data_IF_695045520837
#
_entry.id   IF_695045520837
#
_cell.length_a   1.000
_cell.length_b   1.000
_cell.length_c   1.000
_cell.angle_alpha   90.00
_cell.angle_beta   90.00
_cell.angle_gamma   90.00
#
_symmetry.space_group_name_H-M   'P 1'
#
loop_
_entity.id
_entity.type
_entity.pdbx_description
1 polymer ?
#
# COMPACT_ATOMS: atom_id res chain seq x y z
N UNK A 1 -2.51 -10.20 2.60
CA UNK A 1 -1.23 -9.03 3.08
C UNK A 1 -1.74 -8.16 3.66
N UNK A 2 -2.04 -7.00 3.62
CA UNK A 2 -2.51 -5.72 4.71
C UNK A 2 -2.51 -6.59 5.78
N UNK A 3 -3.89 -7.28 6.00
CA UNK A 3 -4.69 -7.63 7.57
C UNK A 3 -3.57 -8.81 8.07
N UNK A 4 -2.47 -9.78 7.30
CA UNK A 4 -1.22 -10.35 7.55
C UNK A 4 -0.75 -9.84 8.32
N UNK A 5 0.06 -8.46 7.93
CA UNK A 5 0.48 -7.65 8.51
C UNK A 5 0.41 -6.94 9.63
N UNK A 6 -0.93 -6.48 9.69
CA UNK A 6 -1.52 -5.99 11.25
C UNK A 6 -1.63 -7.28 12.16
N UNK A 7 -2.24 -8.72 11.91
CA UNK A 7 -2.44 -9.69 12.59
C UNK A 7 -0.61 -10.32 13.30
N UNK A 8 0.26 -10.07 12.57
CA UNK A 8 1.15 -11.15 13.13
C UNK A 8 2.14 -9.65 13.67
N UNK A 9 2.56 -8.47 13.22
CA UNK A 9 2.86 -7.83 13.60
C UNK A 9 2.45 -6.29 14.21
N UNK A 10 1.04 -6.37 14.48
CA UNK A 10 0.50 -5.53 15.01
C UNK A 10 -0.12 -5.39 16.13
N UNK A 11 0.36 -4.52 17.10
CA UNK A 11 -0.61 -4.28 18.53
C UNK A 11 -1.92 -5.17 18.76
N UNK A 12 -2.76 -5.59 19.35
CA UNK A 12 -3.60 -6.26 19.27
C UNK A 12 -5.10 -4.98 20.06
N UNK A 13 -5.77 -4.03 19.53
CA UNK A 13 -6.50 -3.48 19.57
C UNK A 13 -8.04 -3.58 20.39
N UNK A 14 -8.37 -4.59 20.10
CA UNK A 14 -9.79 -5.44 20.94
C UNK A 14 -10.49 -6.39 19.75
N UNK A 15 -11.24 -6.62 20.25
CA UNK A 15 -12.47 -7.52 19.67
C UNK A 15 -13.60 -6.93 19.31
N UNK A 16 -14.03 -6.19 18.07
CA UNK A 16 -15.44 -6.41 17.88
C UNK A 16 -16.01 -7.11 16.56
N UNK A 17 -17.33 -7.06 17.04
CA UNK A 17 -18.39 -8.52 16.38
C UNK A 17 -17.85 -9.34 16.48
N UNK A 18 -16.98 -10.50 17.38
CA UNK A 18 -16.46 -11.69 17.23
C UNK A 18 -14.89 -11.97 16.19
N UNK A 19 -14.67 -10.13 16.04
CA UNK A 19 -13.62 -10.32 15.29
C UNK A 19 -12.43 -9.55 16.04
N UNK A 20 -11.02 -10.26 15.85
CA UNK A 20 -9.82 -9.64 16.79
C UNK A 20 -9.47 -8.21 15.73
N UNK A 21 -9.14 -7.51 16.40
CA UNK A 21 -8.51 -6.30 15.30
C UNK A 21 -7.43 -6.15 15.98
N UNK A 22 -6.07 -5.53 15.09
CA UNK A 22 -4.79 -4.91 14.97
C UNK A 22 -4.78 -3.93 14.38
N UNK A 23 -3.85 -3.24 15.10
CA UNK A 23 -2.90 -1.81 14.55
C UNK A 23 -2.39 -2.08 13.27
N UNK A 24 -1.99 -1.46 12.25
CA UNK A 24 -1.00 -1.31 11.61
C UNK A 24 0.73 -1.54 12.10
N UNK A 25 1.19 -2.07 12.29
CA UNK A 25 2.64 -2.31 12.75
C UNK A 25 3.58 -1.08 12.47
N UNK A 26 4.13 -0.43 13.71
CA UNK A 26 4.76 0.34 13.27
C UNK A 26 6.86 -0.09 12.84
N UNK A 27 7.64 0.85 12.53
CA UNK A 27 8.63 0.56 11.49
C UNK A 27 9.50 -0.43 12.60
N UNK A 28 9.34 -0.36 13.79
CA UNK A 28 10.58 -0.91 14.78
C UNK A 28 10.12 -2.73 15.02
N UNK A 29 8.71 -2.63 14.48
CA UNK A 29 8.03 -4.21 14.61
C UNK A 29 8.56 -4.84 12.88
N UNK A 30 8.63 -4.18 12.19
CA UNK A 30 9.18 -4.35 10.96
C UNK A 30 10.63 -4.68 10.75
N UNK A 31 11.52 -3.90 11.43
CA UNK A 31 12.90 -3.49 11.41
C UNK A 31 14.00 -4.95 11.83
N UNK A 32 13.27 -6.08 12.30
CA UNK A 32 14.35 -7.63 12.61
C UNK A 32 15.09 -7.73 11.16
N UNK A 33 15.62 -8.55 11.87
CA UNK A 33 16.68 -9.37 10.64
C UNK A 33 16.15 -10.55 10.36
N UNK A 34 15.08 -11.17 11.30
CA UNK A 34 14.13 -12.11 10.22
C UNK A 34 13.06 -11.95 9.64
N UNK A 35 12.77 -10.99 9.76
CA UNK A 35 11.23 -10.19 9.53
C UNK A 35 10.92 -10.56 7.56
N UNK A 36 12.53 -10.09 6.67
CA UNK A 36 12.35 -10.58 5.52
C UNK A 36 11.90 -12.15 4.89
N UNK A 37 12.40 -13.11 6.04
CA UNK A 37 11.91 -14.25 6.05
C UNK A 37 10.65 -14.59 6.10
N UNK A 38 10.63 -14.35 7.18
CA UNK A 38 8.91 -14.36 7.74
C UNK A 38 7.46 -13.80 6.68
N UNK A 39 7.65 -12.64 6.54
CA UNK A 39 7.31 -12.15 5.35
C UNK A 39 7.40 -12.95 4.18
N UNK A 40 8.20 -13.36 3.53
CA UNK A 40 8.40 -14.62 2.62
C UNK A 40 7.44 -15.59 2.71
N UNK A 41 7.11 -15.95 4.36
CA UNK A 41 7.01 -17.58 4.59
C UNK A 41 5.00 -16.99 4.86
N UNK A 42 4.81 -15.70 5.03
CA UNK A 42 3.82 -14.94 4.98
C UNK A 42 3.21 -15.24 3.31
N UNK A 43 4.06 -15.23 1.78
CA UNK A 43 3.34 -15.11 0.76
C UNK A 43 3.71 -13.66 0.64
N UNK A 44 4.35 -12.43 1.02
CA UNK A 44 4.72 -11.49 0.35
C UNK A 44 5.54 -11.46 -0.76
N UNK A 45 6.13 -12.51 -0.96
CA UNK A 45 7.33 -13.02 -2.25
C UNK A 45 8.76 -11.95 -2.30
N UNK A 46 8.43 -11.26 -3.40
CA UNK A 46 9.52 -10.30 -3.43
C UNK A 46 10.03 -8.92 -2.83
N UNK A 47 8.37 -8.79 -2.21
CA UNK A 47 7.74 -7.40 -1.27
C UNK A 47 8.56 -7.32 -0.03
N UNK A 48 8.91 -8.26 0.48
CA UNK A 48 9.19 -8.94 1.89
C UNK A 48 10.44 -7.62 2.35
N UNK A 49 11.12 -8.19 1.32
CA UNK A 49 12.64 -7.31 1.27
C UNK A 49 12.58 -5.84 1.12
N UNK A 50 11.25 -5.57 0.73
CA UNK A 50 11.27 -4.31 0.16
C UNK A 50 10.55 -3.51 1.50
N UNK A 51 9.80 -4.34 1.76
CA UNK A 51 9.15 -3.48 3.52
C UNK A 51 10.12 -4.09 4.98
N UNK A 52 10.75 -4.63 4.91
CA UNK A 52 12.18 -4.87 5.82
C UNK A 52 13.02 -4.00 5.69
N UNK A 53 13.58 -3.70 4.63
CA UNK A 53 14.64 -2.54 3.96
C UNK A 53 14.14 -1.03 4.36
N UNK A 54 12.66 -1.08 4.23
CA UNK A 54 11.90 0.36 4.40
C UNK A 54 12.35 0.46 6.07
N UNK A 55 11.32 -0.86 6.53
CA UNK A 55 11.38 -0.45 7.83
C UNK A 55 12.86 0.04 8.52
N UNK A 56 13.91 -0.93 8.34
CA UNK A 56 14.90 -0.57 9.05
C UNK A 56 15.45 0.59 8.61
N UNK A 57 15.71 1.25 7.46
CA UNK A 57 15.65 2.83 7.26
C UNK A 57 15.00 4.26 7.70
N UNK A 58 14.18 3.51 8.23
CA UNK A 58 13.02 4.84 9.05
C UNK A 58 13.69 4.35 10.35
N UNK A 59 14.24 3.32 10.94
CA UNK A 59 14.64 2.86 12.07
C UNK A 59 16.10 3.47 12.40
N UNK A 60 17.02 3.42 11.35
CA UNK A 60 18.30 3.72 11.61
C UNK A 60 18.34 5.59 11.38
N UNK A 61 17.05 6.10 11.06
CA UNK A 61 16.94 7.38 10.39
C UNK A 61 15.89 8.19 10.95
N UNK A 62 15.87 8.58 11.96
CA UNK A 62 14.70 9.03 12.63
C UNK A 62 14.11 10.38 12.23
N UNK A 63 14.88 11.15 11.37
CA UNK A 63 14.62 12.30 10.43
C UNK A 63 13.62 12.06 9.30
N UNK A 64 13.85 10.47 8.49
CA UNK A 64 13.41 10.16 8.00
C UNK A 64 12.15 9.49 8.12
N UNK A 65 11.98 8.92 9.26
CA UNK A 65 10.62 8.47 10.15
C UNK A 65 9.80 9.59 10.14
N UNK A 66 10.36 10.60 11.08
CA UNK A 66 9.91 11.65 11.29
C UNK A 66 9.17 12.96 9.80
N UNK A 67 10.10 12.78 8.94
CA UNK A 67 9.35 13.47 7.27
C UNK A 67 8.04 12.49 7.12
N UNK A 68 8.09 11.63 7.27
CA UNK A 68 7.11 10.73 6.75
C UNK A 68 5.77 10.94 7.61
N UNK A 69 5.96 10.41 9.12
CA UNK A 69 4.51 10.55 10.36
C UNK A 69 4.63 11.50 11.17
N UNK A 70 5.34 12.61 11.37
CA UNK A 70 4.66 13.97 11.66
C UNK A 70 4.79 14.98 10.66
N UNK A 71 4.86 14.29 9.00
CA UNK A 71 4.15 15.57 7.85
C UNK A 71 4.79 16.49 7.37
N UNK A 72 6.04 16.15 7.96
CA UNK A 72 7.19 17.39 7.19
C UNK A 72 7.12 17.41 5.59
N UNK A 73 6.90 16.56 5.19
CA UNK A 73 6.26 16.07 3.53
C UNK A 73 5.07 16.73 3.40
N UNK A 74 4.21 17.02 4.12
CA UNK A 74 2.55 17.50 3.78
C UNK A 74 2.79 19.17 3.79
N UNK A 75 4.14 19.31 3.73
CA UNK A 75 4.34 20.80 3.46
C UNK A 75 5.36 21.10 2.53
N UNK A 76 5.51 20.39 1.59
CA UNK A 76 6.96 20.07 0.64
C UNK A 76 6.02 20.24 -0.85
N UNK A 77 7.07 20.71 -1.42
CA UNK A 77 6.12 20.64 -3.03
C UNK A 77 6.29 18.78 -3.55
N UNK A 78 5.64 18.98 -4.22
CA UNK A 78 5.71 17.08 -5.32
C UNK A 78 6.44 16.82 -5.55
N UNK A 79 7.55 17.34 -6.39
CA UNK A 79 8.60 17.15 -6.62
C UNK A 79 9.75 16.66 -5.35
N UNK A 80 9.67 17.46 -4.43
CA UNK A 80 10.46 16.98 -3.56
C UNK A 80 9.49 15.87 -2.49
N UNK A 81 8.38 15.34 -2.74
CA UNK A 81 8.04 14.37 -2.06
C UNK A 81 8.11 13.29 -2.55
N UNK A 82 8.08 13.60 -4.36
CA UNK A 82 8.47 12.13 -5.18
C UNK A 82 9.89 11.88 -4.84
N UNK A 83 10.92 12.91 -4.90
CA UNK A 83 12.10 12.81 -5.05
C UNK A 83 12.12 11.76 -3.15
N UNK A 84 12.10 12.31 -2.57
CA UNK A 84 12.16 11.55 -1.30
C UNK A 84 11.75 9.87 -0.88
N UNK A 85 10.46 9.63 -1.64
CA UNK A 85 9.97 8.21 -1.35
C UNK A 85 10.86 7.61 -2.36
N UNK A 86 11.11 8.28 -3.79
CA UNK A 86 11.83 7.38 -4.47
C UNK A 86 13.20 6.96 -3.99
N UNK A 87 13.67 6.89 -2.99
CA UNK A 87 14.64 6.70 -2.17
C UNK A 87 14.77 5.16 -1.56
N UNK A 88 13.06 4.80 -1.13
CA UNK A 88 12.77 3.34 -0.70
C UNK A 88 13.30 2.30 -1.30
N UNK A 89 13.56 1.62 -1.33
CA UNK A 89 13.37 0.20 -1.96
C UNK A 89 11.74 -0.01 -2.43
N UNK A 90 11.54 -0.74 -3.13
CA UNK A 90 10.38 -1.08 -4.36
C UNK A 90 9.81 0.33 -4.25
N UNK A 91 9.85 1.49 -4.46
CA UNK A 91 9.05 2.69 -4.75
C UNK A 91 9.51 3.29 -5.97
N UNK A 92 8.26 3.06 -7.09
CA UNK A 92 8.60 3.78 -8.03
C UNK A 92 7.76 5.02 -8.20
N UNK A 93 7.45 5.74 -9.28
CA UNK A 93 7.01 6.91 -9.46
C UNK A 93 5.40 6.58 -9.00
N UNK A 94 4.94 5.36 -9.71
CA UNK A 94 3.81 5.49 -9.37
C UNK A 94 3.17 4.83 -7.69
N UNK A 95 3.77 4.58 -7.00
CA UNK A 95 4.03 4.11 -5.99
C UNK A 95 4.47 5.40 -4.62
N UNK A 96 5.51 6.05 -5.35
CA UNK A 96 5.03 7.70 -4.78
C UNK A 96 4.46 8.57 -4.86
N UNK A 97 3.72 8.24 -5.79
CA UNK A 97 2.72 9.39 -6.21
C UNK A 97 1.00 8.70 -5.61
N UNK A 98 0.88 7.35 -5.55
CA UNK A 98 0.32 6.87 -4.45
C UNK A 98 0.18 7.28 -2.68
N UNK A 99 1.30 7.43 -2.32
CA UNK A 99 1.37 7.60 -1.35
C UNK A 99 1.43 9.47 -1.09
N UNK A 100 1.98 10.25 -1.81
CA UNK A 100 1.92 11.48 -2.15
C UNK A 100 -0.04 12.24 -2.23
N UNK A 101 -0.64 11.54 -2.78
CA UNK A 101 -1.94 12.01 -3.06
C UNK A 101 -2.91 11.04 -2.02
N UNK A 102 -2.75 10.23 -1.35
CA UNK A 102 -3.48 9.85 -0.52
C UNK A 102 -2.73 10.11 0.99
N UNK A 103 -1.73 10.31 0.97
CA UNK A 103 -1.21 10.33 2.65
C UNK A 103 -0.54 11.76 2.87
N UNK A 104 -0.19 12.90 1.60
CA UNK A 104 0.95 13.75 1.99
C UNK A 104 0.15 15.27 1.25
N UNK A 105 -0.95 15.24 1.43
CA UNK A 105 -1.98 16.33 0.60
C UNK A 105 -1.46 16.72 -0.82
N UNK A 106 -0.90 15.68 -1.47
CA UNK A 106 -0.62 16.24 -2.72
C UNK A 106 -2.07 16.07 -3.57
N UNK A 107 -3.09 16.99 -3.73
CA UNK A 107 -4.19 16.48 -4.27
C UNK A 107 -3.57 16.62 -6.20
N UNK A 108 -2.58 17.25 -6.56
CA UNK A 108 -2.39 17.34 -8.16
C UNK A 108 -1.84 16.29 -8.67
N UNK A 109 -1.79 15.38 -7.70
CA UNK A 109 -0.95 14.05 -7.94
C UNK A 109 -1.41 12.95 -9.00
N UNK A 110 -1.51 12.38 -9.86
CA UNK A 110 -2.41 11.22 -10.54
C UNK A 110 -1.45 10.15 -10.73
N UNK A 111 -1.63 8.99 -9.69
CA UNK A 111 -0.29 7.98 -10.28
C UNK A 111 -0.78 6.76 -10.99
N UNK A 112 0.08 6.67 -12.53
CA UNK A 112 -0.11 6.21 -13.61
C UNK A 112 0.51 4.47 -13.56
N UNK A 113 -0.82 4.05 -13.35
CA UNK A 113 -0.35 2.61 -13.56
C UNK A 113 -0.83 2.19 -15.42
N UNK A 114 -1.01 0.53 -15.22
CA UNK A 114 -1.70 0.70 -16.39
C UNK A 114 -2.88 0.45 -16.85
N UNK A 115 -3.55 0.66 -15.83
CA UNK A 115 -5.31 1.26 -15.85
C UNK A 115 -5.21 2.49 -16.59
N UNK A 116 -4.62 3.64 -15.28
CA UNK A 116 -4.46 4.95 -15.99
C UNK A 116 -4.44 4.91 -17.55
N UNK A 117 -3.52 4.25 -18.12
CA UNK A 117 -2.53 3.86 -19.07
C UNK A 117 -3.67 3.62 -19.88
N UNK A 118 -4.51 3.02 -19.49
CA UNK A 118 -5.73 2.48 -20.67
C UNK A 118 -6.38 3.67 -20.73
N UNK A 119 -7.02 3.76 -19.63
CA UNK A 119 -8.38 4.87 -19.40
C UNK A 119 -7.98 6.04 -20.04
N UNK A 120 -6.37 6.71 -20.41
CA UNK A 120 -5.96 7.70 -21.37
C UNK A 120 -6.13 7.52 -22.57
N UNK A 121 -5.62 6.75 -22.95
CA UNK A 121 -5.53 5.96 -24.23
C UNK A 121 -7.32 5.74 -24.77
N UNK A 122 -7.80 4.79 -24.16
CA UNK A 122 -9.76 4.81 -24.46
C UNK A 122 -10.11 5.39 -24.71
N UNK A 123 -10.46 6.59 -23.38
CA UNK A 123 -11.28 7.39 -23.52
C UNK A 123 -11.01 9.03 -23.62
N UNK A 124 -9.81 9.64 -23.23
CA UNK A 124 -9.23 10.30 -23.66
C UNK A 124 -8.46 10.91 -25.03
N UNK A 125 -8.17 9.60 -25.83
CA UNK A 125 -7.95 9.74 -26.75
C UNK A 125 -6.26 10.12 -27.18
N UNK A 126 -5.46 9.82 -25.84
CA UNK A 126 -3.93 10.49 -25.58
C UNK A 126 -3.18 8.99 -25.98
N UNK A 127 -2.12 10.30 -26.48
CA UNK A 127 -1.19 9.82 -27.52
C UNK A 127 0.07 10.74 -27.37
N UNK A 128 0.80 9.99 -26.67
CA UNK A 128 2.40 10.19 -26.25
C UNK A 128 3.04 10.31 -27.39
N UNK A 129 4.15 11.83 -27.37
CA UNK A 129 4.62 12.40 -28.47
C UNK A 129 6.12 11.51 -28.37
N UNK A 130 6.49 10.62 -27.61
CA UNK A 130 7.32 9.59 -27.97
C UNK A 130 6.72 8.10 -28.49
N UNK A 131 7.42 7.73 -29.45
CA UNK A 131 6.90 6.85 -30.22
C UNK A 131 7.37 5.54 -29.75
N UNK A 132 7.46 5.11 -28.51
CA UNK A 132 7.65 4.14 -27.81
C UNK A 132 6.42 3.27 -26.86
N UNK A 133 6.36 1.90 -27.45
CA UNK A 133 5.00 1.53 -26.77
C UNK A 133 5.14 1.01 -25.09
N UNK A 134 5.76 1.33 -25.00
CA UNK A 134 5.98 0.66 -23.69
C UNK A 134 6.03 1.89 -22.14
N UNK A 135 5.80 1.90 -20.82
CA UNK A 135 5.37 2.63 -19.91
C UNK A 135 7.06 2.98 -19.64
N UNK A 136 7.05 3.92 -20.10
CA UNK A 136 9.11 4.98 -19.52
C UNK A 136 8.37 5.98 -18.80
N UNK A 137 9.43 6.27 -18.20
CA UNK A 137 9.39 7.83 -17.05
C UNK A 137 8.86 9.01 -18.20
N UNK A 138 9.23 9.24 -19.26
CA UNK A 138 8.62 10.03 -20.40
C UNK A 138 6.88 10.06 -20.36
N UNK A 139 6.91 8.47 -20.83
CA UNK A 139 5.18 8.16 -20.78
C UNK A 139 4.46 8.56 -19.75
N UNK A 140 4.64 8.39 -18.73
CA UNK A 140 4.44 8.41 -16.95
C UNK A 140 4.11 10.07 -16.81
N UNK A 141 5.30 10.56 -17.33
CA UNK A 141 5.18 12.30 -16.63
C UNK A 141 4.11 12.71 -17.65
N UNK A 142 3.92 12.46 -19.14
CA UNK A 142 3.07 12.80 -20.01
C UNK A 142 1.70 12.49 -19.88
N UNK A 143 1.63 11.66 -18.95
CA UNK A 143 0.17 11.48 -18.96
C UNK A 143 -0.01 11.61 -17.23
N UNK A 144 0.27 11.87 -16.75
CA UNK A 144 0.54 12.98 -15.51
C UNK A 144 0.12 14.49 -15.72
N UNK A 145 1.33 15.13 -16.67
CA UNK A 145 0.67 16.23 -17.04
C UNK A 145 -0.42 16.52 -17.72
N UNK A 146 -0.92 15.55 -18.55
CA UNK A 146 -2.04 15.25 -19.66
C UNK A 146 -3.72 15.65 -18.66
N UNK A 147 -3.26 14.90 -17.60
CA UNK A 147 -4.76 14.86 -16.39
C UNK A 147 -4.51 16.16 -15.47
N UNK A 148 -3.36 16.49 -15.25
CA UNK A 148 -2.96 17.63 -14.31
C UNK A 148 -3.41 18.89 -15.21
N UNK A 149 -3.19 19.08 -16.48
CA UNK A 149 -3.50 20.08 -17.48
C UNK A 149 -5.24 20.12 -17.63
N UNK A 150 -5.82 18.74 -17.52
CA UNK A 150 -7.44 18.73 -17.93
C UNK A 150 -8.19 18.76 -16.24
N UNK A 151 -8.06 18.65 -15.32
CA UNK A 151 -8.50 18.49 -14.00
C UNK A 151 -8.06 19.47 -12.71
N UNK A 152 -6.98 20.17 -13.11
CA UNK A 152 -5.97 21.01 -12.63
C UNK A 152 -5.68 20.66 -10.89
N UNK A 153 -6.09 21.54 -9.89
CA UNK A 153 -5.37 21.20 -8.50
C UNK A 153 -6.22 19.88 -7.85
N UNK A 154 -7.08 19.32 -8.67
CA UNK A 154 -7.72 18.32 -7.66
C UNK A 154 -7.28 17.11 -8.69
N UNK A 155 -6.95 16.93 -9.56
CA UNK A 155 -6.49 15.88 -10.82
C UNK A 155 -6.46 14.51 -9.77
N UNK A 156 -6.07 14.26 -8.88
CA UNK A 156 -5.76 13.13 -7.88
C UNK A 156 -7.09 12.42 -7.55
N UNK A 157 -7.94 13.55 -7.12
CA UNK A 157 -9.66 13.11 -6.76
C UNK A 157 -10.43 12.81 -7.74
N UNK A 158 -9.61 13.33 -8.68
CA UNK A 158 -11.20 13.18 -9.85
C UNK A 158 -10.04 11.73 -10.71
N UNK A 159 -9.13 11.35 -10.72
CA UNK A 159 -8.29 10.00 -10.88
C UNK A 159 -9.12 9.06 -10.00
N UNK A 160 -9.27 9.33 -8.82
CA UNK A 160 -9.73 8.09 -8.08
C UNK A 160 -11.00 7.74 -8.41
N UNK A 161 -12.07 8.95 -8.94
CA UNK A 161 -13.53 8.69 -9.46
C UNK A 161 -13.61 7.74 -10.57
N UNK A 162 -12.43 8.19 -11.62
CA UNK A 162 -12.33 7.38 -12.86
C UNK A 162 -11.56 6.04 -13.02
N UNK A 163 -10.93 5.41 -11.60
CA UNK A 163 -10.57 4.37 -11.74
C UNK A 163 -11.30 4.01 -10.65
N UNK A 164 -12.35 4.17 -9.76
CA UNK A 164 -13.36 3.59 -9.09
C UNK A 164 -14.26 3.02 -10.22
N UNK A 165 -14.85 3.99 -11.21
CA UNK A 165 -15.47 3.60 -12.26
C UNK A 165 -15.44 2.45 -13.28
N UNK A 166 -13.92 2.09 -13.42
CA UNK A 166 -13.40 1.50 -13.97
C UNK A 166 -12.80 -0.04 -13.35
N UNK A 167 -13.03 0.12 -12.35
CA UNK A 167 -13.11 -1.39 -11.71
C UNK A 167 -14.41 -1.80 -11.92
N UNK A 168 -13.86 -3.02 -12.61
CA UNK A 168 -15.09 -4.12 -12.83
C UNK A 168 -15.93 -4.56 -11.67
N UNK A 169 -15.70 -4.65 -10.91
CA UNK A 169 -16.61 -5.17 -9.55
C UNK A 169 -16.30 -4.28 -8.24
N UNK A 170 -16.85 -3.32 -7.68
CA UNK A 170 -17.19 -2.70 -6.89
C UNK A 170 -18.38 -3.84 -6.48
N UNK A 171 -18.61 -4.66 -7.41
CA UNK A 171 -20.00 -6.14 -6.68
C UNK A 171 -19.02 -7.03 -6.22
N UNK A 172 -17.72 -7.26 -5.66
CA UNK A 172 -17.11 -8.03 -5.43
C UNK A 172 -17.11 -8.17 -3.95
N UNK A 173 -18.64 -8.68 -4.01
CA UNK A 173 -19.63 -9.77 -2.72
C UNK A 173 -19.07 -8.74 -1.32
N UNK A 174 -18.30 -8.04 -1.40
CA UNK A 174 -17.88 -7.53 0.21
C UNK A 174 -19.05 -5.83 0.53
N UNK A 175 -20.00 -5.85 -0.16
CA UNK A 175 -21.08 -4.82 -0.34
C UNK A 175 -22.24 -5.79 -0.01
N UNK A 176 -22.25 -6.95 -0.25
CA UNK A 176 -23.95 -7.84 -0.20
C UNK A 176 -24.05 -7.79 1.13
N UNK A 177 -24.73 -6.90 1.67
CA UNK A 177 -25.55 -7.40 3.06
C UNK A 177 -26.55 -8.14 3.47
N UNK A 178 -26.93 -8.87 2.49
CA UNK A 178 -28.12 -9.64 2.17
C UNK A 178 -27.80 -11.17 1.93
N UNK A 179 -26.40 -11.22 2.46
CA UNK A 179 -25.72 -12.74 2.33
C UNK A 179 -24.32 -13.17 3.49
N UNK A 180 -25.05 -12.56 4.50
CA UNK A 180 -24.07 -14.02 5.42
C UNK A 180 -23.99 -14.94 5.10
N UNK A 181 -22.66 -15.56 4.85
CA UNK A 181 -22.38 -17.01 4.35
C UNK A 181 -22.95 -17.62 6.45
N UNK A 182 -23.93 -18.56 6.24
CA UNK A 182 -24.17 -19.24 7.23
C UNK A 182 -23.08 -20.33 8.03
N UNK A 183 -22.45 -19.68 8.93
CA UNK A 183 -22.01 -20.75 10.21
C UNK A 183 -20.86 -21.20 9.55
N UNK A 184 -19.17 -20.87 9.09
CA UNK A 184 -18.18 -21.61 8.90
C UNK A 184 -18.29 -22.28 10.62
N UNK A 185 -17.75 -23.58 10.70
CA UNK A 185 -18.19 -24.12 11.90
C UNK A 185 -16.97 -23.63 12.94
N UNK A 186 -16.75 -23.49 14.35
CA UNK A 186 -16.09 -23.12 15.05
C UNK A 186 -14.39 -23.56 14.63
N UNK A 187 -13.68 -23.05 15.13
CA UNK A 187 -12.02 -22.74 14.70
C UNK A 187 -11.71 -24.69 14.89
N UNK A 188 -11.09 -24.85 13.59
CA UNK A 188 -10.18 -26.12 13.65
C UNK A 188 -8.43 -25.78 13.86
N UNK A 189 -8.65 -26.26 15.33
CA UNK A 189 -7.18 -26.67 15.75
C UNK A 189 -5.58 -26.76 14.80
N UNK A 190 -5.94 -27.52 13.90
CA UNK A 190 -5.24 -27.96 12.69
C UNK A 190 -5.06 -27.32 11.75
N UNK A 191 -5.59 -25.87 11.66
CA UNK A 191 -5.63 -24.56 10.37
C UNK A 191 -3.96 -24.61 10.57
N UNK A 192 -3.68 -24.46 9.55
CA UNK A 192 -1.51 -24.80 9.64
C UNK A 192 -1.64 -22.86 10.02
N UNK A 193 -2.43 -21.99 9.90
CA UNK A 193 -2.76 -20.62 10.74
C UNK A 193 -2.68 -20.35 12.07
N UNK A 194 -3.36 -21.04 12.41
CA UNK A 194 -3.63 -21.61 13.93
C UNK A 194 -2.49 -22.05 14.65
N UNK A 195 -2.00 -23.28 14.06
CA UNK A 195 -0.86 -23.76 14.58
C UNK A 195 0.31 -22.87 14.71
N UNK A 196 0.56 -22.18 13.91
CA UNK A 196 2.01 -21.25 13.33
C UNK A 196 1.73 -20.27 14.51
N UNK A 197 0.74 -19.66 14.96
CA UNK A 197 0.16 -18.74 15.83
C UNK A 197 0.27 -19.67 17.28
N UNK A 198 -0.06 -20.31 18.00
CA UNK A 198 0.13 -21.50 19.02
C UNK A 198 1.40 -21.80 19.11
N UNK A 199 2.54 -22.39 17.93
CA UNK A 199 4.09 -22.45 18.37
C UNK A 199 4.61 -21.28 18.28
N UNK A 200 4.25 -19.84 18.06
CA UNK A 200 4.99 -18.74 18.15
C UNK A 200 4.27 -18.17 19.68
N UNK A 201 3.33 -18.31 19.97
CA UNK A 201 3.05 -18.02 21.73
C UNK A 201 3.85 -19.20 22.29
N UNK A 202 4.27 -20.03 21.91
CA UNK A 202 4.51 -21.13 23.28
C UNK A 202 6.03 -20.61 23.31
N UNK A 203 7.43 -20.27 22.27
CA UNK A 203 8.26 -19.87 21.51
C UNK A 203 8.50 -18.48 22.86
N UNK A 204 7.58 -17.89 22.46
CA UNK A 204 7.84 -16.17 23.46
C UNK A 204 7.62 -16.68 25.26
N UNK A 205 6.40 -17.14 25.22
CA UNK A 205 6.35 -17.67 26.70
C UNK A 205 7.30 -18.64 27.68
N UNK A 206 8.44 -18.97 26.92
CA UNK A 206 9.05 -20.13 27.03
C UNK A 206 10.73 -19.40 27.43
N UNK A 207 11.11 -18.17 27.39
CA UNK A 207 12.24 -17.00 27.29
C UNK A 207 11.92 -16.68 28.27
N UNK A 208 11.02 -16.56 29.48
CA UNK A 208 11.01 -15.89 30.42
C UNK A 208 11.45 -16.79 31.57
#
# INVERSE_FOLDING_TARGET
MCESLCVYYGEYLGTFQGKPHHSFPNAEALAGNSIEQELRDLGFGYRAKFINQTAKRMVDNPDMHDSLVHGKLRTKSRAECQEFLLEFPGVGPKVADCVALMSLDKHDVVPVDTHVYQIAKRDYKFRSTTKNKTMTKNVYDEIQQFFVCLWGDYAGWAHSLLFAADLRDLENGINDTTTLPSKRPLEDENDPVVVKRLEYKNNRDSVV
#
